data_IF_902399263629
#
_entry.id   IF_902399263629
#
_cell.length_a   1.000
_cell.length_b   1.000
_cell.length_c   1.000
_cell.angle_alpha   90.00
_cell.angle_beta   90.00
_cell.angle_gamma   90.00
#
_symmetry.space_group_name_H-M   'P 1'
#
loop_
_entity.id
_entity.type
_entity.pdbx_description
1 polymer ?
#
# COMPACT_ATOMS: atom_id res chain seq x y z
N UNK A 1 -60.15 -58.37 -29.96
CA UNK A 1 -59.52 -58.86 -28.76
C UNK A 1 -58.14 -59.14 -29.21
N UNK A 2 -56.83 -58.41 -29.38
CA UNK A 2 -56.09 -57.99 -27.77
C UNK A 2 -55.46 -57.27 -27.62
N UNK A 3 -55.48 -56.20 -26.22
CA UNK A 3 -54.95 -55.28 -25.51
C UNK A 3 -53.55 -55.13 -26.39
N UNK A 4 -53.58 -53.52 -26.37
CA UNK A 4 -52.65 -52.82 -26.11
C UNK A 4 -51.64 -52.58 -24.96
N UNK A 5 -50.27 -52.64 -24.86
CA UNK A 5 -49.76 -52.47 -23.75
C UNK A 5 -49.75 -50.42 -23.07
N UNK A 6 -49.88 -50.46 -21.87
CA UNK A 6 -50.18 -49.22 -21.55
C UNK A 6 -48.64 -48.60 -21.56
N UNK A 7 -48.45 -47.40 -21.71
CA UNK A 7 -47.62 -46.32 -21.23
C UNK A 7 -46.83 -46.22 -19.66
N UNK A 8 -45.92 -46.43 -19.20
CA UNK A 8 -44.89 -45.59 -18.65
C UNK A 8 -43.49 -45.11 -18.69
N UNK A 9 -43.09 -43.96 -19.26
CA UNK A 9 -41.66 -42.89 -19.47
C UNK A 9 -41.99 -42.40 -17.93
N UNK A 10 -40.82 -42.73 -17.30
CA UNK A 10 -40.29 -41.55 -16.45
C UNK A 10 -40.17 -40.15 -16.68
N UNK A 11 -40.54 -39.23 -16.38
CA UNK A 11 -40.17 -37.82 -16.42
C UNK A 11 -38.81 -37.77 -15.51
N UNK A 12 -37.91 -37.07 -16.17
CA UNK A 12 -36.53 -36.93 -15.52
C UNK A 12 -36.50 -36.12 -14.39
N UNK A 13 -36.15 -35.77 -13.26
CA UNK A 13 -36.08 -35.12 -12.18
C UNK A 13 -35.73 -33.81 -12.75
N UNK A 14 -36.35 -32.74 -13.01
CA UNK A 14 -35.58 -31.55 -13.06
C UNK A 14 -35.13 -30.74 -12.16
N UNK A 15 -33.31 -30.91 -11.97
CA UNK A 15 -32.20 -30.45 -11.52
C UNK A 15 -32.80 -29.06 -11.20
N UNK A 16 -33.36 -28.55 -10.13
CA UNK A 16 -33.32 -26.78 -9.87
C UNK A 16 -31.63 -26.91 -10.20
N UNK A 17 -31.79 -25.28 -11.02
CA UNK A 17 -30.50 -24.88 -11.36
C UNK A 17 -30.54 -23.85 -10.31
N UNK A 18 -29.43 -24.24 -9.79
CA UNK A 18 -28.59 -23.43 -9.01
C UNK A 18 -28.45 -22.38 -9.55
N UNK A 19 -28.51 -20.94 -8.83
CA UNK A 19 -28.64 -19.63 -9.35
C UNK A 19 -26.88 -19.26 -10.04
N UNK A 20 -26.39 -19.52 -11.10
CA UNK A 20 -24.87 -19.21 -11.37
C UNK A 20 -24.37 -18.08 -10.70
N UNK A 21 -23.49 -18.04 -9.40
CA UNK A 21 -22.91 -17.40 -8.85
C UNK A 21 -22.18 -16.37 -10.06
N UNK A 22 -22.86 -15.04 -10.06
CA UNK A 22 -22.30 -13.90 -11.03
C UNK A 22 -21.45 -13.98 -10.64
N UNK A 23 -20.19 -13.95 -11.46
CA UNK A 23 -18.57 -13.77 -11.16
C UNK A 23 -18.73 -12.73 -11.71
N UNK A 24 -18.36 -11.99 -10.12
CA UNK A 24 -18.01 -10.50 -10.45
C UNK A 24 -16.23 -10.28 -10.53
N UNK A 25 -16.59 -10.07 -12.24
CA UNK A 25 -15.43 -9.49 -12.87
C UNK A 25 -14.55 -8.08 -12.31
N UNK A 26 -13.72 -8.36 -11.32
CA UNK A 26 -13.19 -7.43 -10.60
C UNK A 26 -12.15 -6.96 -11.48
N UNK A 27 -12.38 -5.87 -12.11
CA UNK A 27 -11.24 -4.46 -13.13
C UNK A 27 -10.15 -4.52 -11.98
N UNK A 28 -9.21 -5.33 -11.94
CA UNK A 28 -7.89 -5.08 -10.76
C UNK A 28 -7.52 -3.73 -11.62
N UNK A 29 -7.61 -2.70 -12.26
CA UNK A 29 -7.15 -1.66 -12.64
C UNK A 29 -8.04 -0.64 -11.75
N UNK A 30 -9.74 -0.70 -11.52
CA UNK A 30 -10.38 -0.18 -10.43
C UNK A 30 -9.73 -0.62 -9.03
N UNK A 31 -9.03 -2.17 -8.71
CA UNK A 31 -8.82 -1.85 -7.52
C UNK A 31 -7.42 -0.87 -7.19
N UNK A 32 -6.45 -0.35 -8.07
CA UNK A 32 -5.84 0.19 -8.62
C UNK A 32 -6.06 1.86 -8.86
N UNK A 33 -7.22 2.28 -9.01
CA UNK A 33 -7.65 3.77 -8.57
C UNK A 33 -7.71 4.02 -6.96
N UNK A 34 -6.28 4.56 -6.74
CA UNK A 34 -6.17 5.12 -5.45
C UNK A 34 -6.58 6.44 -5.74
N UNK A 35 -7.64 6.62 -4.59
CA UNK A 35 -8.44 8.20 -4.99
C UNK A 35 -7.38 9.15 -4.46
N UNK A 36 -7.12 10.42 -5.23
CA UNK A 36 -5.99 11.54 -4.99
C UNK A 36 -6.21 12.14 -3.10
N UNK A 37 -5.65 11.45 -2.84
CA UNK A 37 -4.83 11.90 -0.88
C UNK A 37 -4.41 13.53 -0.67
N UNK A 38 -4.87 14.17 -0.12
CA UNK A 38 -4.18 15.21 0.02
C UNK A 38 -3.06 15.16 0.79
N UNK A 39 -1.98 16.16 0.64
CA UNK A 39 -0.75 16.32 1.69
C UNK A 39 -1.13 16.12 2.84
N UNK A 40 -0.20 15.52 3.76
CA UNK A 40 -0.87 15.70 5.29
C UNK A 40 0.59 16.35 6.15
N UNK A 41 -0.49 17.67 6.50
CA UNK A 41 0.20 18.25 7.50
C UNK A 41 1.07 17.96 8.88
N UNK A 42 2.60 17.47 9.27
CA UNK A 42 2.52 16.93 10.31
C UNK A 42 3.70 17.58 11.28
N UNK A 43 3.71 17.68 12.64
CA UNK A 43 4.60 18.02 12.97
C UNK A 43 5.59 17.40 14.04
N UNK A 44 6.88 17.14 13.24
CA UNK A 44 7.81 16.03 13.59
C UNK A 44 9.05 16.11 14.56
N UNK A 45 9.34 16.25 15.73
CA UNK A 45 10.52 16.84 15.88
C UNK A 45 10.94 18.43 15.93
N UNK A 46 9.65 18.84 16.29
CA UNK A 46 9.28 20.46 16.25
C UNK A 46 9.75 20.75 14.95
N UNK A 47 9.44 20.12 13.65
CA UNK A 47 9.84 20.26 11.99
C UNK A 47 8.06 20.51 11.62
N UNK A 48 7.68 21.43 10.91
CA UNK A 48 5.99 21.35 10.22
C UNK A 48 6.57 20.93 9.01
N UNK A 49 5.91 20.05 8.55
CA UNK A 49 6.63 19.30 7.33
C UNK A 49 4.91 18.86 6.50
N UNK A 50 4.69 18.86 4.99
CA UNK A 50 3.51 17.92 4.48
C UNK A 50 4.31 17.13 3.71
N UNK A 51 3.64 15.79 4.30
CA UNK A 51 3.68 14.85 3.57
C UNK A 51 3.12 14.29 2.62
N UNK A 52 3.57 14.34 1.23
CA UNK A 52 3.14 13.71 0.18
C UNK A 52 2.68 12.47 0.09
N UNK A 53 1.63 12.41 -0.55
CA UNK A 53 0.32 11.49 -0.45
C UNK A 53 0.60 10.46 -2.10
N UNK A 54 1.46 11.48 -2.88
CA UNK A 54 0.87 10.91 -3.97
C UNK A 54 2.01 11.36 -4.83
N UNK A 55 2.48 9.90 -5.92
CA UNK A 55 3.98 10.20 -6.16
C UNK A 55 3.64 9.35 -7.68
N UNK A 56 4.31 9.87 -8.50
CA UNK A 56 4.04 8.47 -9.99
C UNK A 56 5.01 7.55 -9.87
N UNK A 57 4.49 6.77 -10.66
CA UNK A 57 5.38 5.60 -10.88
C UNK A 57 7.11 5.81 -10.47
N UNK A 58 7.43 7.19 -11.24
CA UNK A 58 8.63 7.06 -11.41
C UNK A 58 9.60 8.06 -10.16
N UNK A 59 8.75 8.33 -9.00
CA UNK A 59 8.86 8.91 -8.06
C UNK A 59 9.13 7.54 -7.38
N UNK A 60 7.71 6.39 -7.14
CA UNK A 60 8.16 5.46 -6.72
C UNK A 60 9.51 4.16 -6.97
N UNK A 61 10.10 4.29 -7.88
CA UNK A 61 11.03 3.47 -8.22
C UNK A 61 11.95 4.51 -7.74
N UNK A 62 12.30 5.85 -7.68
CA UNK A 62 13.60 6.50 -7.15
C UNK A 62 13.30 6.49 -5.87
N UNK A 63 12.01 6.31 -4.83
CA UNK A 63 12.20 6.08 -3.56
C UNK A 63 13.19 4.56 -3.07
N UNK A 64 12.61 3.64 -4.00
CA UNK A 64 13.32 2.30 -3.73
C UNK A 64 14.50 2.47 -3.96
N UNK A 65 15.32 2.74 -4.81
CA UNK A 65 16.62 2.94 -5.58
C UNK A 65 17.57 4.48 -4.29
N UNK A 66 16.72 5.23 -3.90
CA UNK A 66 17.70 6.32 -2.91
C UNK A 66 17.17 5.31 -1.51
N UNK A 67 16.33 4.48 -1.16
CA UNK A 67 16.74 3.53 0.18
C UNK A 67 17.54 2.32 -0.14
N UNK A 68 17.93 1.76 -1.15
CA UNK A 68 18.57 0.90 -1.38
C UNK A 68 19.87 1.03 -1.32
N UNK A 69 20.20 2.44 -1.78
CA UNK A 69 21.40 3.42 -1.72
C UNK A 69 21.72 3.75 -0.10
N UNK A 70 20.90 3.75 0.73
CA UNK A 70 20.97 4.34 1.97
C UNK A 70 21.37 5.81 1.95
N UNK A 71 20.22 6.50 1.04
CA UNK A 71 20.58 8.06 0.60
C UNK A 71 19.40 8.60 1.66
N UNK A 72 18.74 8.34 3.04
CA UNK A 72 17.64 8.64 4.07
C UNK A 72 17.53 10.18 3.54
N UNK A 73 18.68 10.88 3.72
CA UNK A 73 18.14 12.61 3.40
C UNK A 73 17.36 12.94 1.93
N UNK A 74 17.71 12.32 0.77
CA UNK A 74 17.49 12.23 -0.27
C UNK A 74 15.75 11.75 -0.24
N UNK A 75 15.64 10.95 0.31
CA UNK A 75 14.30 9.95 0.36
C UNK A 75 13.46 10.81 1.01
N UNK A 76 14.14 11.70 1.94
CA UNK A 76 13.23 12.50 3.01
C UNK A 76 12.58 13.57 2.18
N UNK A 77 13.41 14.28 1.26
CA UNK A 77 13.26 15.34 0.87
C UNK A 77 12.09 15.14 -0.69
N UNK A 78 12.39 13.49 -0.59
CA UNK A 78 11.18 13.10 -1.81
C UNK A 78 9.85 13.38 -1.33
N UNK A 79 9.71 12.83 -0.38
CA UNK A 79 8.07 12.64 0.79
C UNK A 79 7.83 14.00 1.37
N UNK A 80 9.13 15.04 1.98
CA UNK A 80 8.05 15.65 2.64
C UNK A 80 8.94 17.28 2.42
N UNK A 81 9.56 17.50 0.86
CA UNK A 81 10.00 18.68 0.10
C UNK A 81 11.67 18.57 0.48
N UNK A 82 11.97 19.36 -0.46
CA UNK A 82 13.82 20.07 0.21
C UNK A 82 13.94 20.37 1.35
N UNK A 83 13.41 21.00 2.46
CA UNK A 83 13.74 21.95 3.06
C UNK A 83 13.36 21.31 4.32
N UNK A 84 11.92 20.64 4.64
CA UNK A 84 11.48 19.99 5.57
C UNK A 84 12.40 18.70 5.54
N UNK A 85 12.72 17.79 4.53
CA UNK A 85 13.55 17.00 4.67
C UNK A 85 14.85 17.18 5.09
N UNK A 86 15.34 17.98 4.36
CA UNK A 86 16.58 18.55 5.22
C UNK A 86 17.15 18.71 6.51
N UNK A 87 15.46 19.85 7.28
CA UNK A 87 15.46 19.62 8.49
C UNK A 87 14.95 18.47 9.31
N UNK A 88 14.43 17.62 9.08
CA UNK A 88 14.19 16.28 9.55
C UNK A 88 15.46 15.29 9.62
N UNK A 89 16.25 15.59 8.93
CA UNK A 89 17.41 15.08 8.42
C UNK A 89 18.84 15.17 9.87
N UNK A 90 18.44 16.31 9.79
CA UNK A 90 19.38 17.20 11.12
C UNK A 90 18.89 17.10 12.03
N UNK A 91 17.60 16.59 12.52
CA UNK A 91 16.88 16.35 13.85
C UNK A 91 17.60 14.92 14.07
N UNK A 92 17.47 14.18 12.74
CA UNK A 92 17.06 12.41 13.56
C UNK A 92 18.59 11.67 12.97
N UNK A 93 19.43 12.43 12.23
CA UNK A 93 20.92 11.67 12.29
C UNK A 93 22.13 11.82 12.77
N UNK A 94 21.90 13.28 13.96
CA UNK A 94 22.96 13.52 14.83
C UNK A 94 23.01 13.12 16.31
N UNK A 95 21.42 13.32 16.24
CA UNK A 95 21.16 13.16 18.28
C UNK A 95 20.50 11.82 18.91
N UNK A 96 19.75 11.28 17.67
CA UNK A 96 18.77 10.04 17.91
C UNK A 96 19.65 8.75 17.71
N UNK A 97 19.52 8.01 18.54
CA UNK A 97 19.86 6.59 18.75
C UNK A 97 19.30 5.71 16.81
N UNK A 98 20.33 4.97 16.12
CA UNK A 98 19.61 4.49 15.45
C UNK A 98 18.19 3.96 15.39
N UNK A 99 18.60 2.76 15.82
CA UNK A 99 16.75 2.40 16.30
C UNK A 99 15.39 3.37 16.36
N UNK A 100 15.54 4.50 16.73
CA UNK A 100 14.96 5.39 17.02
C UNK A 100 14.49 5.80 15.58
N UNK A 101 15.89 6.53 14.99
CA UNK A 101 15.77 6.93 13.97
C UNK A 101 15.35 6.01 12.60
N UNK A 102 15.61 4.87 12.87
CA UNK A 102 14.72 4.33 12.01
C UNK A 102 13.18 4.16 11.78
N UNK A 103 13.02 3.92 13.39
CA UNK A 103 11.21 4.08 13.86
C UNK A 103 10.53 4.91 13.04
N UNK A 104 11.11 6.64 13.44
CA UNK A 104 11.03 7.78 12.52
C UNK A 104 10.84 7.69 11.20
N UNK A 105 12.13 7.81 11.05
CA UNK A 105 11.76 7.12 9.38
C UNK A 105 10.62 5.94 8.84
N UNK A 106 10.69 5.07 9.32
CA UNK A 106 9.67 4.10 8.52
C UNK A 106 7.71 5.18 9.02
N UNK A 107 7.48 5.80 10.00
CA UNK A 107 6.33 6.01 10.37
C UNK A 107 6.14 7.32 9.30
N UNK A 108 7.22 8.11 9.00
CA UNK A 108 7.40 9.01 7.66
C UNK A 108 6.52 8.04 6.41
N UNK A 109 7.21 7.19 6.17
CA UNK A 109 7.02 6.23 4.94
C UNK A 109 5.78 5.83 4.85
N UNK A 110 5.16 5.67 6.13
CA UNK A 110 4.34 4.69 6.18
C UNK A 110 3.12 5.93 5.77
N UNK A 111 3.07 6.70 6.33
CA UNK A 111 2.35 8.20 6.22
C UNK A 111 2.36 8.76 4.92
N UNK A 112 3.36 8.53 3.97
CA UNK A 112 3.69 8.96 2.70
C UNK A 112 2.75 7.86 1.93
N UNK A 113 2.30 6.28 2.14
CA UNK A 113 1.63 5.61 1.62
C UNK A 113 2.55 5.15 0.30
N UNK A 114 4.16 4.88 0.46
CA UNK A 114 5.10 4.37 -0.55
C UNK A 114 5.70 3.28 0.04
N UNK A 115 4.96 3.08 0.85
CA UNK A 115 5.46 1.49 1.27
C UNK A 115 4.65 1.40 2.26
N UNK A 116 4.33 -0.08 2.66
CA UNK A 116 3.72 -0.63 4.01
C UNK A 116 4.33 -1.52 5.12
N UNK A 117 4.83 -1.08 6.08
CA UNK A 117 5.64 -1.87 6.65
C UNK A 117 6.62 -1.44 7.64
N UNK A 118 7.97 -2.18 7.79
CA UNK A 118 9.04 -1.93 8.22
C UNK A 118 10.47 -1.69 7.42
N UNK A 119 10.33 -0.74 6.40
CA UNK A 119 11.74 -0.56 5.46
C UNK A 119 13.16 -0.62 6.26
N UNK A 120 13.15 -0.08 7.81
CA UNK A 120 14.47 -0.06 8.43
C UNK A 120 14.36 -0.79 9.29
N UNK A 121 14.86 -2.23 9.92
CA UNK A 121 14.95 -2.57 10.40
C UNK A 121 15.55 -2.18 11.67
N UNK A 122 14.99 -2.23 12.87
CA UNK A 122 15.81 -1.54 14.19
C UNK A 122 17.20 -2.10 14.62
N UNK A 123 18.01 -1.91 14.13
CA UNK A 123 19.33 -2.60 14.71
C UNK A 123 19.45 -3.04 15.81
N UNK A 124 19.92 -4.14 16.08
CA UNK A 124 19.93 -5.08 17.63
C UNK A 124 21.05 -4.09 18.64
N UNK A 125 19.72 -3.74 19.82
CA UNK A 125 20.74 -3.67 20.98
C UNK A 125 21.37 -4.56 21.53
N UNK A 126 22.31 -4.79 21.13
CA UNK A 126 23.90 -5.03 22.32
C UNK A 126 23.83 -4.70 23.46
#
# INVERSE_FOLDING_TARGET
MPSTPRKSTARPAQRDAEPAATVERLDLLDCLATEPLPPLEVTLLGVDADIRREFTGKESVRFFQLLNAGKHLSMLQLIVGDDAGAALWEKVSPPVPPAHAAKVINRIVNLSTLAEGEILAPLPTS
#
